data_IF_356983033493
#
_entry.id   IF_356983033493
#
_cell.length_a   1.000
_cell.length_b   1.000
_cell.length_c   1.000
_cell.angle_alpha   90.00
_cell.angle_beta   90.00
_cell.angle_gamma   90.00
#
_symmetry.space_group_name_H-M   'P 1'
#
loop_
_entity.id
_entity.type
_entity.pdbx_description
1 polymer ?
#
# COMPACT_ATOMS: atom_id res chain seq x y z
N UNK A 1 -7.16 24.36 18.90
CA UNK A 1 -7.28 22.95 18.15
C UNK A 1 -8.20 22.14 18.51
N UNK A 2 -9.69 22.13 17.94
CA UNK A 2 -10.82 21.28 18.66
C UNK A 2 -10.51 19.90 17.67
N UNK A 3 -10.33 18.40 18.73
CA UNK A 3 -10.35 17.44 18.33
C UNK A 3 -10.99 16.94 17.99
N UNK A 4 -10.82 15.88 16.60
CA UNK A 4 -11.54 15.39 15.74
C UNK A 4 -12.10 14.43 16.62
N UNK A 5 -13.90 13.81 16.09
CA UNK A 5 -14.64 12.93 17.26
C UNK A 5 -13.89 11.38 16.61
N UNK A 6 -13.79 11.25 17.74
CA UNK A 6 -13.70 9.76 18.22
C UNK A 6 -14.45 8.11 18.43
N UNK A 7 -14.98 7.45 17.23
CA UNK A 7 -15.78 6.30 17.12
C UNK A 7 -15.31 5.23 18.22
N UNK A 8 -16.09 4.03 19.05
CA UNK A 8 -15.30 3.60 20.19
C UNK A 8 -16.28 2.21 20.22
N UNK A 9 -16.05 0.86 20.27
CA UNK A 9 -17.32 -0.16 20.64
C UNK A 9 -16.88 -1.19 21.47
N UNK A 10 -18.40 -1.64 21.98
CA UNK A 10 -17.46 -2.72 23.16
C UNK A 10 -18.68 -3.62 22.58
N UNK A 11 -18.02 -4.72 21.87
CA UNK A 11 -18.89 -5.36 21.64
C UNK A 11 -19.28 -6.75 22.30
N UNK A 12 -18.66 -6.78 24.13
CA UNK A 12 -19.08 -7.25 24.90
C UNK A 12 -20.26 -6.51 25.87
N UNK A 13 -20.65 -5.53 25.63
CA UNK A 13 -21.05 -4.11 26.94
C UNK A 13 -22.51 -4.13 26.14
N UNK A 14 -23.35 -3.49 26.80
CA UNK A 14 -24.29 -3.02 26.79
C UNK A 14 -24.47 -2.27 25.48
N UNK A 15 -24.19 -1.20 25.79
CA UNK A 15 -24.20 -0.04 24.32
C UNK A 15 -22.83 -0.67 23.77
N UNK A 16 -22.60 -0.74 22.78
CA UNK A 16 -21.82 -1.59 21.41
C UNK A 16 -21.40 -0.45 20.86
N UNK A 17 -21.76 0.93 21.22
CA UNK A 17 -20.99 2.01 20.27
C UNK A 17 -21.19 3.47 21.08
N UNK A 18 -19.75 3.88 21.05
CA UNK A 18 -19.36 5.44 21.89
C UNK A 18 -18.88 6.04 20.98
N UNK A 19 -19.49 7.42 20.63
CA UNK A 19 -18.78 8.53 20.18
C UNK A 19 -18.59 9.85 20.88
N UNK A 20 -16.81 10.10 20.87
CA UNK A 20 -16.43 11.38 21.66
C UNK A 20 -16.17 12.41 20.77
N UNK A 21 -16.92 13.93 20.69
CA UNK A 21 -17.02 14.81 20.10
C UNK A 21 -16.47 15.76 20.80
N UNK A 22 -15.93 16.94 20.83
CA UNK A 22 -16.04 18.37 21.38
C UNK A 22 -16.97 19.67 20.31
N UNK A 23 -17.40 20.13 20.76
CA UNK A 23 -18.32 21.12 20.50
C UNK A 23 -17.76 22.87 21.12
N UNK A 24 -18.35 23.72 20.94
CA UNK A 24 -18.45 25.44 22.03
C UNK A 24 -19.26 25.49 22.09
N UNK A 25 -19.01 25.37 23.44
CA UNK A 25 -20.44 25.89 24.59
C UNK A 25 -21.28 26.60 24.00
N UNK A 26 -22.73 26.84 24.66
CA UNK A 26 -23.46 27.80 23.59
C UNK A 26 -23.71 29.05 24.41
N UNK A 27 -23.02 30.34 24.42
CA UNK A 27 -23.09 31.08 24.83
C UNK A 27 -21.76 31.78 25.40
N UNK A 28 -21.17 30.77 25.37
CA UNK A 28 -19.45 31.41 26.37
C UNK A 28 -18.21 31.28 25.27
N UNK A 29 -18.10 32.31 24.61
CA UNK A 29 -16.62 32.46 23.44
C UNK A 29 -15.13 31.35 24.17
N UNK A 30 -14.73 30.34 23.53
CA UNK A 30 -13.54 30.04 24.06
C UNK A 30 -14.00 29.02 25.35
N UNK A 31 -15.00 28.44 25.42
CA UNK A 31 -15.27 27.27 26.22
C UNK A 31 -15.75 26.65 25.23
N UNK A 32 -15.70 25.33 25.85
CA UNK A 32 -15.99 23.96 24.95
C UNK A 32 -16.20 22.73 25.93
N UNK A 33 -17.64 22.08 25.60
CA UNK A 33 -17.50 20.44 25.76
C UNK A 33 -17.07 19.27 25.31
N UNK A 34 -16.97 18.49 25.91
CA UNK A 34 -16.66 17.04 25.14
C UNK A 34 -18.04 16.16 25.39
N UNK A 35 -18.15 16.22 24.45
CA UNK A 35 -19.54 15.48 24.08
C UNK A 35 -19.51 13.70 23.83
N UNK A 36 -20.09 13.16 24.76
CA UNK A 36 -20.48 11.54 24.93
C UNK A 36 -21.50 10.78 24.73
N UNK A 37 -21.69 9.96 23.39
CA UNK A 37 -22.81 9.20 22.91
C UNK A 37 -22.88 8.08 22.87
N UNK A 38 -23.71 7.30 23.71
CA UNK A 38 -23.32 5.53 23.54
C UNK A 38 -24.62 5.18 23.39
N UNK A 39 -24.36 3.90 22.76
CA UNK A 39 -26.10 3.10 22.57
C UNK A 39 -25.33 1.80 21.79
N UNK A 40 -26.37 1.06 21.58
CA UNK A 40 -26.46 -0.43 21.10
C UNK A 40 -25.78 -0.15 19.37
N UNK A 41 -26.49 0.58 18.82
CA UNK A 41 -25.55 0.77 17.31
C UNK A 41 -25.45 1.96 16.89
N UNK A 42 -24.49 2.36 16.40
CA UNK A 42 -24.17 3.66 15.60
C UNK A 42 -25.90 4.19 15.25
N UNK A 43 -26.64 3.84 14.46
CA UNK A 43 -28.07 4.29 14.15
C UNK A 43 -29.21 4.39 15.85
N UNK A 44 -28.73 4.25 16.84
CA UNK A 44 -29.15 4.20 17.69
C UNK A 44 -28.53 4.50 19.29
N UNK A 45 -27.96 6.16 19.60
CA UNK A 45 -27.14 6.14 20.06
C UNK A 45 -28.02 7.09 21.17
N UNK A 46 -27.74 6.63 22.79
CA UNK A 46 -28.76 7.91 23.52
C UNK A 46 -28.39 9.13 23.58
N UNK A 47 -29.33 10.01 24.37
CA UNK A 47 -28.88 11.33 25.24
C UNK A 47 -27.31 11.52 25.44
N UNK A 48 -26.52 11.97 24.49
CA UNK A 48 -25.22 12.55 25.38
C UNK A 48 -24.90 13.00 26.66
N UNK A 49 -23.82 12.42 26.91
CA UNK A 49 -23.25 13.67 28.17
C UNK A 49 -22.58 14.45 27.65
N UNK A 50 -22.56 15.64 28.36
CA UNK A 50 -21.93 17.06 27.55
C UNK A 50 -21.37 16.93 29.01
N UNK A 51 -19.56 17.09 29.06
CA UNK A 51 -19.11 17.24 30.46
C UNK A 51 -18.15 18.76 29.78
N UNK A 52 -17.66 19.65 30.82
CA UNK A 52 -17.20 20.98 30.82
C UNK A 52 -18.38 22.37 31.10
N UNK A 53 -18.23 22.96 30.55
CA UNK A 53 -17.35 23.83 29.56
C UNK A 53 -16.08 23.73 30.13
N UNK A 54 -15.07 23.31 28.96
CA UNK A 54 -13.45 23.31 29.26
C UNK A 54 -12.72 24.99 28.30
N UNK A 55 -11.67 25.62 29.24
CA UNK A 55 -10.94 26.47 28.59
C UNK A 55 -10.23 25.63 27.27
N UNK A 56 -10.17 26.37 25.97
CA UNK A 56 -9.40 25.72 24.81
C UNK A 56 -8.30 24.78 24.94
N UNK A 57 -7.13 25.26 25.91
CA UNK A 57 -6.18 24.56 26.89
C UNK A 57 -6.49 23.82 27.05
N UNK A 58 -7.08 23.46 27.94
CA UNK A 58 -7.83 21.87 28.51
C UNK A 58 -8.08 21.44 27.64
N UNK A 59 -9.08 21.35 26.21
CA UNK A 59 -9.84 20.80 25.66
C UNK A 59 -9.39 19.00 24.99
N UNK A 60 -8.09 19.41 25.10
CA UNK A 60 -7.32 17.96 24.40
C UNK A 60 -7.28 17.14 25.02
N UNK A 61 -6.42 17.37 26.86
CA UNK A 61 -6.31 16.41 27.58
C UNK A 61 -7.55 16.25 28.14
N UNK A 62 -8.93 16.87 28.28
CA UNK A 62 -9.79 16.29 29.00
C UNK A 62 -10.49 15.54 27.99
N UNK A 63 -10.43 15.81 26.58
CA UNK A 63 -11.13 15.07 25.81
C UNK A 63 -10.39 13.63 25.89
N UNK A 64 -9.03 13.36 26.18
CA UNK A 64 -8.37 12.18 26.30
C UNK A 64 -8.53 11.28 26.93
N UNK A 65 -8.83 11.84 28.33
CA UNK A 65 -8.91 11.61 29.29
C UNK A 65 -10.07 10.99 29.42
N UNK A 66 -11.51 11.54 28.71
CA UNK A 66 -12.98 10.53 28.36
C UNK A 66 -12.57 9.57 27.32
N UNK A 67 -11.74 9.50 26.58
CA UNK A 67 -11.57 8.52 25.68
C UNK A 67 -11.15 7.19 26.44
N UNK A 68 -9.76 7.70 27.33
CA UNK A 68 -9.01 7.07 27.86
C UNK A 68 -10.42 6.17 29.25
N UNK A 69 -11.14 6.74 29.87
CA UNK A 69 -12.37 5.91 30.62
C UNK A 69 -13.07 5.37 29.99
N UNK A 70 -13.40 5.68 28.53
CA UNK A 70 -14.23 4.41 27.57
C UNK A 70 -13.23 3.11 27.35
N UNK A 71 -11.90 3.70 27.53
CA UNK A 71 -11.14 2.09 27.28
C UNK A 71 -11.29 1.42 28.32
N UNK A 72 -10.97 1.61 29.47
CA UNK A 72 -11.08 1.44 30.56
C UNK A 72 -12.46 0.54 30.69
N UNK A 73 -13.58 1.11 30.32
CA UNK A 73 -14.86 0.24 30.37
C UNK A 73 -14.58 -0.75 29.64
N UNK A 74 -13.99 -0.63 28.33
CA UNK A 74 -13.82 -1.80 27.16
C UNK A 74 -14.66 -1.58 26.19
N UNK A 75 -14.48 -0.34 25.59
CA UNK A 75 -14.66 0.41 24.63
C UNK A 75 -13.13 0.24 23.60
N UNK A 76 -13.18 -0.53 22.58
CA UNK A 76 -12.18 -0.35 21.80
C UNK A 76 -12.82 0.59 20.39
N UNK A 77 -11.90 1.62 19.80
CA UNK A 77 -11.78 2.21 17.84
C UNK A 77 -12.34 0.71 17.42
N UNK A 78 -13.52 1.04 17.40
CA UNK A 78 -14.41 0.17 16.45
C UNK A 78 -13.75 -1.30 15.54
N UNK A 79 -14.08 -2.01 15.70
CA UNK A 79 -13.56 -3.29 14.88
C UNK A 79 -11.98 -3.50 14.68
N UNK A 80 -10.70 -2.87 15.95
CA UNK A 80 -9.60 -2.59 15.68
C UNK A 80 -9.39 -4.00 16.18
N UNK A 81 -10.17 -4.37 17.71
CA UNK A 81 -9.78 -5.45 18.40
C UNK A 81 -10.38 -6.22 17.63
N UNK A 82 -11.76 -6.25 17.06
CA UNK A 82 -11.90 -7.45 16.17
C UNK A 82 -11.13 -8.03 14.76
N UNK A 83 -10.55 -6.89 14.53
CA UNK A 83 -9.76 -7.70 13.01
C UNK A 83 -8.51 -7.85 13.56
N UNK A 84 -7.69 -7.97 14.64
CA UNK A 84 -6.74 -7.94 15.27
C UNK A 84 -7.17 -9.68 15.51
N UNK A 85 -8.11 -9.83 16.13
CA UNK A 85 -8.77 -11.41 16.47
C UNK A 85 -8.57 -12.10 14.86
N UNK A 86 -9.19 -11.39 14.04
CA UNK A 86 -9.76 -11.44 12.49
C UNK A 86 -7.99 -12.11 11.73
N UNK A 87 -6.70 -11.75 12.41
CA UNK A 87 -5.64 -12.24 11.67
C UNK A 87 -5.45 -13.41 12.59
N UNK A 88 -5.97 -14.51 13.50
CA UNK A 88 -5.83 -15.78 13.74
C UNK A 88 -6.99 -16.27 13.04
N UNK A 89 -7.86 -15.87 11.96
CA UNK A 89 -8.88 -16.71 11.30
C UNK A 89 -7.79 -17.76 10.35
N UNK A 90 -8.51 -19.07 10.26
CA UNK A 90 -7.62 -20.16 9.46
C UNK A 90 -7.40 -19.83 8.18
N UNK A 91 -8.62 -19.10 7.63
CA UNK A 91 -9.14 -18.76 6.32
C UNK A 91 -7.94 -17.54 6.07
N UNK A 92 -6.66 -17.70 4.80
CA UNK A 92 -5.78 -16.37 4.99
C UNK A 92 -6.54 -15.44 3.70
N UNK A 93 -7.67 -15.74 3.14
CA UNK A 93 -8.75 -14.54 2.81
C UNK A 93 -9.19 -13.75 3.60
N UNK A 94 -9.66 -14.16 4.50
CA UNK A 94 -10.06 -13.54 5.75
C UNK A 94 -9.07 -12.84 6.39
N UNK A 95 -7.94 -13.27 7.16
CA UNK A 95 -6.91 -12.81 7.35
C UNK A 95 -5.97 -11.22 6.50
N UNK A 96 -6.23 -11.75 5.01
CA UNK A 96 -5.69 -10.34 4.45
C UNK A 96 -6.73 -9.78 4.27
N UNK A 97 -8.10 -9.45 4.61
CA UNK A 97 -8.70 -8.36 4.53
C UNK A 97 -8.48 -7.36 5.54
N UNK A 98 -8.75 -8.41 6.71
CA UNK A 98 -8.29 -7.91 8.17
C UNK A 98 -7.02 -7.23 8.09
N UNK A 99 -5.74 -7.52 7.60
CA UNK A 99 -4.34 -7.12 7.60
C UNK A 99 -4.52 -5.91 6.51
N UNK A 100 -5.05 -5.47 5.62
CA UNK A 100 -5.15 -4.75 4.85
C UNK A 100 -6.51 -3.27 5.21
N UNK A 101 -7.57 -3.98 6.17
CA UNK A 101 -8.08 -2.92 6.82
C UNK A 101 -7.12 -1.77 7.82
N UNK A 102 -6.22 -2.82 9.00
CA UNK A 102 -5.45 -2.45 9.53
C UNK A 102 -4.31 -2.07 9.06
N UNK A 103 -3.89 -1.72 7.91
CA UNK A 103 -3.00 -1.19 7.23
C UNK A 103 -3.28 0.23 7.13
N UNK A 104 -5.04 0.22 5.91
CA UNK A 104 -5.39 1.86 5.56
C UNK A 104 -6.01 1.91 6.92
N UNK A 105 -6.08 1.64 7.89
CA UNK A 105 -6.14 2.75 9.44
C UNK A 105 -5.06 2.99 9.88
N UNK A 106 -3.98 2.58 9.56
CA UNK A 106 -2.55 2.58 10.01
C UNK A 106 -2.16 2.76 11.47
N UNK A 107 -2.93 1.56 11.64
CA UNK A 107 -3.35 1.02 13.45
C UNK A 107 -1.77 0.73 13.81
N UNK A 108 -1.24 1.19 14.29
CA UNK A 108 -0.06 0.76 15.00
C UNK A 108 -0.25 -0.25 16.48
N UNK A 109 -0.98 -0.42 16.94
CA UNK A 109 -0.70 -1.42 18.20
C UNK A 109 -1.21 -2.72 17.24
N UNK A 110 -1.72 -2.77 16.06
CA UNK A 110 -1.96 -4.10 14.64
C UNK A 110 -0.35 -4.42 14.93
N UNK A 111 1.48 -3.42 14.67
CA UNK A 111 2.21 -3.92 14.19
C UNK A 111 2.71 -5.59 14.74
N UNK A 112 2.49 -5.75 15.67
CA UNK A 112 2.67 -6.90 17.05
C UNK A 112 2.01 -7.96 16.60
N UNK A 113 0.45 -7.56 16.48
CA UNK A 113 -0.11 -8.97 15.68
C UNK A 113 0.00 -9.43 14.23
N UNK A 114 0.08 -8.20 13.60
CA UNK A 114 0.54 -8.63 12.03
C UNK A 114 1.93 -9.09 11.91
N UNK A 115 3.00 -8.83 13.05
CA UNK A 115 4.02 -9.79 12.73
C UNK A 115 4.02 -11.41 13.25
N UNK A 116 3.74 -11.53 14.43
CA UNK A 116 2.69 -12.80 14.43
C UNK A 116 2.41 -13.41 13.12
N UNK A 117 1.26 -12.87 12.66
CA UNK A 117 0.48 -13.29 11.40
C UNK A 117 1.74 -13.88 10.35
N UNK A 118 2.40 -13.22 10.26
CA UNK A 118 3.53 -12.88 9.01
C UNK A 118 4.27 -14.18 8.85
N UNK A 119 4.37 -14.27 10.21
CA UNK A 119 5.39 -15.57 10.50
C UNK A 119 4.69 -17.33 10.07
N UNK A 120 3.56 -17.53 9.99
CA UNK A 120 2.68 -18.17 9.12
C UNK A 120 1.65 -18.06 8.36
N UNK A 121 2.09 -16.89 7.56
CA UNK A 121 1.72 -16.57 6.19
C UNK A 121 1.73 -17.55 5.26
N UNK A 122 0.57 -18.00 4.39
CA UNK A 122 0.30 -18.66 3.43
C UNK A 122 0.45 -17.47 2.11
N UNK A 123 -0.78 -17.80 1.24
CA UNK A 123 -1.31 -16.57 0.21
C UNK A 123 -1.39 -15.16 0.83
N UNK A 124 -1.51 -14.99 2.06
CA UNK A 124 -2.24 -13.96 2.61
C UNK A 124 -0.64 -12.53 3.23
N UNK A 125 0.56 -13.32 3.19
CA UNK A 125 1.67 -12.41 3.43
C UNK A 125 2.01 -11.16 2.94
N UNK A 126 1.58 -11.15 1.14
CA UNK A 126 1.77 -10.06 0.67
C UNK A 126 0.37 -8.81 1.49
N UNK A 127 -0.44 -8.74 1.74
CA UNK A 127 -1.58 -8.12 2.57
C UNK A 127 -0.73 -7.87 3.70
N UNK A 128 -0.26 -8.83 4.52
CA UNK A 128 0.54 -8.22 5.96
C UNK A 128 2.03 -7.29 5.74
N UNK A 129 2.94 -7.88 4.87
CA UNK A 129 3.53 -6.87 4.17
C UNK A 129 3.63 -5.45 3.62
N UNK A 130 2.18 -5.50 2.94
CA UNK A 130 1.95 -4.16 2.58
C UNK A 130 0.75 -3.35 3.90
N UNK A 131 0.35 -4.28 5.03
CA UNK A 131 -0.16 -3.55 6.09
C UNK A 131 1.08 -2.99 7.02
N UNK A 132 2.38 -3.78 7.32
CA UNK A 132 2.68 -3.46 7.89
C UNK A 132 3.73 -1.93 7.38
N UNK A 133 3.81 -2.15 6.17
CA UNK A 133 4.54 -1.14 5.38
C UNK A 133 3.28 0.25 5.03
N UNK A 134 2.38 -0.07 5.48
CA UNK A 134 1.65 1.25 5.22
C UNK A 134 1.06 2.18 6.84
N UNK A 135 1.44 0.89 8.09
CA UNK A 135 1.70 1.69 8.89
C UNK A 135 3.06 2.51 9.61
N UNK A 136 4.00 1.71 9.21
CA UNK A 136 5.05 2.40 9.24
C UNK A 136 6.15 2.32 10.18
N UNK A 137 5.20 1.22 10.45
CA UNK A 137 6.28 1.31 12.51
C UNK A 137 7.46 0.42 12.38
N UNK A 138 8.97 0.69 12.53
CA UNK A 138 10.29 0.10 12.18
C UNK A 138 10.37 -0.62 12.70
N UNK A 139 9.60 -1.15 14.03
CA UNK A 139 9.64 -2.28 14.87
C UNK A 139 9.31 -3.76 13.62
N UNK A 140 8.86 -3.29 12.84
CA UNK A 140 8.25 -4.60 11.58
C UNK A 140 9.45 -5.01 10.78
N UNK A 141 10.55 -3.89 10.70
CA UNK A 141 12.15 -4.24 10.11
C UNK A 141 12.37 -5.41 10.11
N UNK A 142 12.89 -6.24 11.04
CA UNK A 142 13.36 -7.82 11.08
C UNK A 142 12.20 -8.92 10.42
N UNK A 143 11.14 -8.65 11.13
CA UNK A 143 9.90 -9.07 10.23
C UNK A 143 9.97 -9.14 8.61
N UNK A 144 10.07 -8.29 7.82
CA UNK A 144 9.94 -7.59 6.63
C UNK A 144 11.42 -8.01 5.82
N UNK A 145 12.26 -7.97 6.00
CA UNK A 145 13.52 -8.48 5.30
C UNK A 145 13.89 -9.59 5.05
N UNK A 146 13.35 -10.63 5.93
CA UNK A 146 13.29 -12.04 4.77
C UNK A 146 12.88 -12.23 3.92
N UNK A 147 11.64 -11.20 3.68
CA UNK A 147 10.74 -11.25 2.67
C UNK A 147 11.29 -10.42 1.05
N UNK A 148 12.24 -9.49 1.64
CA UNK A 148 12.58 -9.07 0.01
C UNK A 148 13.95 -9.68 -0.05
N UNK A 149 14.45 -10.89 -0.13
CA UNK A 149 15.19 -11.73 -0.52
C UNK A 149 15.24 -12.67 -0.99
N UNK A 150 13.31 -13.29 -0.85
CA UNK A 150 12.68 -14.22 -1.53
C UNK A 150 13.06 -14.28 -3.02
N UNK A 151 12.70 -15.29 -4.18
CA UNK A 151 12.66 -15.71 -5.13
C UNK A 151 11.16 -15.22 -5.98
N UNK A 152 10.05 -15.47 -5.03
CA UNK A 152 8.74 -15.15 -5.05
C UNK A 152 8.37 -13.50 -5.01
N UNK A 153 8.32 -13.06 -6.96
CA UNK A 153 8.00 -11.56 -6.96
C UNK A 153 7.13 -11.01 -6.47
N UNK A 154 6.40 -11.78 -6.40
CA UNK A 154 4.93 -10.73 -5.06
C UNK A 154 5.55 -10.69 -4.07
N UNK A 155 5.93 -11.39 -2.74
CA UNK A 155 6.33 -11.40 -2.00
C UNK A 155 7.57 -10.25 -1.63
N UNK A 156 8.60 -10.64 -2.37
CA UNK A 156 9.26 -9.99 -2.85
C UNK A 156 8.89 -8.28 -2.81
N UNK A 157 8.41 -8.22 -3.69
CA UNK A 157 7.56 -6.29 -3.62
C UNK A 157 7.24 -5.84 -2.83
N UNK A 158 6.18 -6.61 -2.57
CA UNK A 158 5.50 -5.96 -0.75
C UNK A 158 6.35 -5.76 0.03
N UNK A 159 7.31 -6.81 0.22
CA UNK A 159 7.91 -6.18 0.92
C UNK A 159 9.45 -5.38 0.91
N UNK A 160 9.79 -5.16 -0.23
CA UNK A 160 10.97 -3.92 -0.68
C UNK A 160 9.92 -2.63 -0.25
N UNK A 161 8.47 -2.71 -1.12
CA UNK A 161 7.81 -1.30 -0.63
C UNK A 161 7.88 -1.26 0.50
N UNK A 162 7.68 -1.97 1.68
CA UNK A 162 7.31 -2.03 2.97
C UNK A 162 8.63 -1.41 3.41
N UNK A 163 9.37 -1.91 3.43
CA UNK A 163 11.00 -1.64 3.43
C UNK A 163 11.09 -0.27 3.08
N UNK A 164 10.98 0.14 2.29
CA UNK A 164 10.61 2.03 1.68
C UNK A 164 10.11 2.89 2.34
N UNK A 165 8.99 2.15 2.91
CA UNK A 165 7.45 2.67 4.12
C UNK A 165 8.16 3.24 5.48
N UNK A 166 9.09 1.61 6.05
CA UNK A 166 9.66 1.89 6.86
C UNK A 166 10.66 2.52 7.31
N UNK A 167 11.32 2.78 5.99
CA UNK A 167 12.63 3.46 6.20
C UNK A 167 13.91 2.78 6.47
N UNK A 168 14.04 1.32 5.89
CA UNK A 168 15.11 0.56 6.05
C UNK A 168 16.38 0.43 4.90
N UNK A 169 16.67 1.89 4.92
CA UNK A 169 17.90 2.15 4.23
C UNK A 169 18.96 0.80 3.91
N UNK A 170 19.64 0.25 4.61
CA UNK A 170 19.84 -1.00 4.65
C UNK A 170 19.82 -1.66 3.86
N UNK A 171 18.38 -2.63 4.23
CA UNK A 171 17.56 -3.15 3.51
C UNK A 171 17.86 -3.31 2.29
N UNK A 172 17.38 -2.14 1.99
CA UNK A 172 17.28 -1.49 0.47
C UNK A 172 18.55 -1.59 -0.42
N UNK A 173 19.24 -1.13 0.30
CA UNK A 173 20.84 -1.10 -0.42
C UNK A 173 21.05 -2.86 -0.43
N UNK A 174 21.15 -3.72 0.48
CA UNK A 174 21.04 -5.37 0.15
C UNK A 174 20.31 -5.34 -1.07
N UNK A 175 19.34 -5.13 -0.75
CA UNK A 175 17.82 -5.67 -1.98
C UNK A 175 18.75 -5.21 -2.87
N UNK A 176 19.19 -3.78 -3.13
CA UNK A 176 19.79 -3.20 -4.45
C UNK A 176 20.81 -3.97 -5.40
N UNK A 177 21.56 -4.20 -4.06
CA UNK A 177 22.99 -5.18 -4.58
C UNK A 177 22.38 -7.05 -5.29
N UNK A 178 21.54 -7.19 -4.68
CA UNK A 178 21.29 -8.39 -4.92
C UNK A 178 20.96 -8.25 -6.47
N UNK A 179 19.22 -7.26 -7.03
CA UNK A 179 18.90 -7.06 -8.08
C UNK A 179 19.63 -7.00 -9.07
N UNK A 180 20.98 -5.72 -8.44
CA UNK A 180 21.81 -5.17 -9.77
C UNK A 180 23.02 -6.55 -10.66
N UNK A 181 22.82 -7.44 -9.50
CA UNK A 181 23.69 -8.98 -9.65
C UNK A 181 22.52 -9.82 -10.65
N UNK A 182 21.40 -9.67 -10.51
CA UNK A 182 19.85 -10.48 -11.69
C UNK A 182 19.62 -9.74 -12.85
N UNK A 183 20.41 -8.53 -12.90
CA UNK A 183 20.32 -8.04 -13.90
C UNK A 183 21.21 -8.19 -15.16
N UNK A 184 20.26 -8.39 -16.66
CA UNK A 184 21.41 -8.60 -17.94
C UNK A 184 22.64 -7.69 -17.86
N UNK A 185 23.80 -8.00 -18.50
CA UNK A 185 25.04 -7.34 -18.36
C UNK A 185 24.63 -6.00 -19.01
N UNK A 186 24.26 -5.92 -20.14
CA UNK A 186 24.12 -4.65 -20.76
C UNK A 186 23.51 -3.30 -19.90
N UNK A 187 22.53 -3.81 -19.21
CA UNK A 187 22.12 -2.79 -18.26
C UNK A 187 22.66 -2.78 -17.22
N UNK A 188 23.41 -3.44 -16.31
CA UNK A 188 23.98 -3.66 -15.18
C UNK A 188 25.36 -2.62 -15.47
N UNK A 189 26.18 -2.87 -16.96
CA UNK A 189 27.05 -1.88 -16.88
C UNK A 189 26.33 -0.97 -17.17
N UNK A 190 25.48 -0.46 -18.36
CA UNK A 190 24.94 0.90 -18.03
C UNK A 190 24.57 1.81 -16.90
N UNK A 191 23.76 0.70 -16.51
CA UNK A 191 23.52 0.93 -14.87
C UNK A 191 24.78 1.73 -13.68
N UNK A 192 25.58 0.72 -13.63
CA UNK A 192 26.82 0.96 -13.15
C UNK A 192 27.51 2.27 -13.31
N UNK A 193 27.65 2.53 -15.08
CA UNK A 193 28.33 3.67 -15.35
C UNK A 193 27.48 5.23 -14.92
N UNK A 194 26.65 4.86 -14.50
CA UNK A 194 25.58 6.14 -13.56
C UNK A 194 25.68 6.39 -12.31
N UNK A 195 25.97 7.98 -12.13
CA UNK A 195 25.63 7.83 -10.95
C UNK A 195 23.94 7.88 -10.06
N UNK A 196 23.64 7.35 -9.18
CA UNK A 196 22.69 6.74 -8.63
C UNK A 196 21.18 8.00 -8.62
N UNK A 197 22.18 8.92 -8.55
CA UNK A 197 21.11 10.08 -8.23
C UNK A 197 20.75 11.23 -9.83
N UNK A 198 21.73 10.79 -10.65
CA UNK A 198 21.51 11.34 -11.67
C UNK A 198 20.17 10.85 -12.77
N UNK A 199 19.48 11.90 -12.91
CA UNK A 199 17.99 11.93 -13.39
C UNK A 199 18.03 12.41 -15.10
N UNK A 200 19.11 12.76 -15.47
CA UNK A 200 19.22 13.40 -16.46
C UNK A 200 18.77 12.61 -17.82
N UNK A 201 18.21 13.36 -18.78
CA UNK A 201 17.60 12.28 -19.96
C UNK A 201 18.47 11.65 -20.61
N UNK A 202 19.53 11.90 -21.16
CA UNK A 202 20.74 11.80 -21.60
C UNK A 202 21.62 10.00 -20.87
N UNK A 203 21.33 10.21 -19.48
CA UNK A 203 21.22 9.15 -18.25
C UNK A 203 20.72 8.10 -18.45
N UNK A 204 19.57 8.36 -18.59
CA UNK A 204 17.99 7.18 -18.57
C UNK A 204 18.14 6.48 -20.26
N UNK A 205 18.19 7.43 -21.30
CA UNK A 205 18.72 6.62 -22.45
C UNK A 205 19.45 6.57 -22.73
N UNK A 206 20.92 5.96 -21.90
CA UNK A 206 21.68 4.99 -21.94
C UNK A 206 21.43 3.35 -21.73
N UNK A 207 20.68 3.74 -20.30
CA UNK A 207 20.16 2.64 -19.64
C UNK A 207 18.79 2.04 -20.91
N UNK A 208 18.12 2.57 -21.16
CA UNK A 208 16.77 2.68 -22.10
C UNK A 208 17.31 1.91 -23.05
N UNK A 209 18.36 2.23 -23.34
CA UNK A 209 19.24 1.48 -24.89
C UNK A 209 19.26 0.20 -24.81
N UNK A 210 20.01 0.16 -23.50
CA UNK A 210 20.61 -1.15 -22.88
C UNK A 210 19.44 -1.97 -22.24
N UNK A 211 18.24 -1.75 -22.19
CA UNK A 211 16.95 -2.60 -22.45
C UNK A 211 16.32 -2.97 -23.08
N UNK A 212 16.95 -2.32 -24.14
CA UNK A 212 16.11 -2.42 -25.45
C UNK A 212 16.70 -3.34 -26.32
N UNK A 213 18.03 -3.89 -25.86
CA UNK A 213 19.19 -4.83 -26.25
C UNK A 213 18.90 -6.01 -26.02
N UNK A 214 18.15 -5.91 -24.48
CA UNK A 214 18.02 -7.17 -24.21
C UNK A 214 17.04 -8.20 -25.08
N UNK A 215 16.86 -9.53 -24.96
CA UNK A 215 16.30 -10.68 -25.22
C UNK A 215 14.46 -9.86 -24.79
N UNK A 216 13.64 -10.48 -25.38
CA UNK A 216 12.20 -9.20 -25.42
C UNK A 216 11.55 -9.90 -24.30
N UNK A 217 11.67 -11.33 -23.83
CA UNK A 217 11.20 -12.09 -22.59
C UNK A 217 11.80 -11.52 -21.81
N UNK A 218 12.62 -10.80 -20.90
CA UNK A 218 13.54 -10.77 -20.08
C UNK A 218 13.27 -9.07 -20.10
N UNK A 219 12.82 -8.14 -20.96
CA UNK A 219 12.60 -6.69 -21.29
C UNK A 219 11.53 -6.49 -19.72
N UNK A 220 10.40 -7.29 -20.11
CA UNK A 220 9.52 -6.72 -18.52
C UNK A 220 10.08 -7.32 -17.27
N UNK A 221 10.98 -7.96 -16.93
CA UNK A 221 11.23 -8.47 -15.58
C UNK A 221 12.32 -7.20 -15.26
N UNK A 222 13.49 -6.99 -16.54
CA UNK A 222 14.37 -6.29 -16.61
C UNK A 222 13.52 -4.61 -16.50
N UNK A 223 12.41 -4.20 -16.67
CA UNK A 223 11.89 -3.09 -16.27
C UNK A 223 11.71 -3.21 -14.84
N UNK A 224 10.89 -3.81 -14.21
CA UNK A 224 10.24 -4.31 -13.22
C UNK A 224 11.31 -4.18 -11.67
N UNK A 225 12.62 -4.84 -12.46
CA UNK A 225 13.73 -4.57 -11.76
C UNK A 225 14.46 -3.44 -10.91
N UNK A 226 14.39 -2.77 -12.99
CA UNK A 226 14.94 -1.44 -12.67
C UNK A 226 13.83 -0.21 -11.45
N UNK A 227 12.38 -0.59 -11.73
CA UNK A 227 11.71 -0.13 -10.96
C UNK A 227 11.62 -0.56 -9.23
N UNK A 228 11.80 -1.52 -9.27
CA UNK A 228 12.23 -1.82 -7.65
C UNK A 228 13.19 -1.81 -7.19
N UNK A 229 14.20 -0.95 -7.75
CA UNK A 229 15.21 -0.88 -7.41
C UNK A 229 15.17 1.09 -7.00
N UNK A 230 13.92 1.74 -7.59
CA UNK A 230 13.51 2.78 -7.28
C UNK A 230 14.86 4.14 -7.28
N UNK A 231 16.08 4.02 -7.97
CA UNK A 231 16.92 5.10 -8.36
C UNK A 231 16.55 6.20 -9.28
N UNK A 232 16.58 7.47 -8.91
CA UNK A 232 16.45 8.32 -10.31
C UNK A 232 16.65 7.37 -11.55
N UNK A 233 17.71 7.44 -11.88
CA UNK A 233 18.44 7.20 -12.81
C UNK A 233 17.55 5.98 -13.59
N UNK A 234 17.17 4.95 -12.83
CA UNK A 234 16.06 3.72 -13.25
C UNK A 234 15.20 3.93 -12.92
N UNK A 235 14.51 4.88 -12.92
CA UNK A 235 12.76 5.05 -13.11
C UNK A 235 12.97 5.81 -14.37
N UNK A 236 14.16 7.00 -14.43
CA UNK A 236 13.81 7.87 -15.44
C UNK A 236 14.00 6.98 -16.83
N UNK A 237 15.30 5.59 -17.05
CA UNK A 237 14.72 4.87 -17.80
C UNK A 237 13.83 3.81 -18.40
N UNK A 238 13.07 3.31 -17.13
CA UNK A 238 11.69 2.84 -17.16
C UNK A 238 11.14 3.92 -17.89
N UNK A 239 10.47 4.86 -17.38
CA UNK A 239 9.56 5.86 -17.98
C UNK A 239 9.92 6.54 -19.59
N UNK A 240 11.32 5.98 -19.92
CA UNK A 240 11.21 6.27 -21.51
C UNK A 240 11.26 5.51 -22.17
N UNK A 241 10.53 4.15 -21.42
CA UNK A 241 10.31 3.15 -22.44
C UNK A 241 8.55 3.05 -22.60
N UNK A 242 8.08 3.47 -21.23
CA UNK A 242 6.72 2.71 -21.15
C UNK A 242 5.93 3.18 -22.32
N UNK A 243 6.46 4.48 -22.82
CA UNK A 243 5.23 4.65 -24.16
C UNK A 243 4.66 3.66 -25.48
N UNK A 244 6.04 3.05 -25.36
CA UNK A 244 6.10 2.36 -26.61
C UNK A 244 6.36 1.04 -26.73
N UNK A 245 5.69 0.02 -24.92
CA UNK A 245 5.54 -0.82 -25.05
C UNK A 245 4.92 -1.77 -25.41
N UNK A 246 4.28 -3.02 -26.13
CA UNK A 246 3.34 -3.72 -26.21
C UNK A 246 2.81 -4.25 -25.40
N UNK A 247 1.45 -4.19 -24.85
CA UNK A 247 0.86 -4.62 -23.33
C UNK A 247 0.22 -6.25 -24.07
N UNK A 248 0.27 -6.13 -24.91
CA UNK A 248 -0.09 -7.43 -25.71
C UNK A 248 0.53 -8.81 -25.26
N UNK A 249 2.09 -8.49 -24.65
CA UNK A 249 3.05 -9.60 -25.14
C UNK A 249 3.20 -10.36 -23.38
N UNK A 250 2.41 -11.28 -23.20
CA UNK A 250 2.29 -12.22 -22.06
C UNK A 250 3.46 -11.58 -20.66
N UNK A 251 4.72 -11.86 -21.15
CA UNK A 251 6.33 -11.10 -20.53
C UNK A 251 6.47 -10.21 -20.35
N UNK A 252 5.75 -9.91 -20.85
CA UNK A 252 6.31 -7.97 -20.67
C UNK A 252 4.71 -7.35 -19.88
N UNK A 253 2.82 -7.88 -19.95
CA UNK A 253 2.61 -7.48 -19.33
C UNK A 253 2.11 -7.92 -17.82
N UNK A 254 2.90 -8.64 -17.34
CA UNK A 254 2.66 -8.90 -15.86
C UNK A 254 3.61 -8.24 -15.03
N UNK A 255 4.86 -7.47 -15.72
CA UNK A 255 5.86 -7.12 -14.87
C UNK A 255 5.22 -5.40 -15.32
N UNK A 256 4.84 -4.76 -16.39
CA UNK A 256 3.99 -3.72 -16.21
C UNK A 256 2.99 -3.22 -15.71
N UNK A 257 1.88 -4.50 -15.33
CA UNK A 257 0.92 -4.37 -14.45
C UNK A 257 1.28 -4.18 -12.78
N UNK A 258 2.72 -5.11 -12.41
CA UNK A 258 3.21 -4.64 -11.39
C UNK A 258 3.97 -2.97 -11.51
N UNK A 259 4.86 -2.32 -12.28
CA UNK A 259 5.04 -1.35 -12.00
C UNK A 259 3.60 0.44 -11.84
N UNK A 260 2.56 -0.35 -12.56
CA UNK A 260 1.65 0.29 -12.46
C UNK A 260 0.75 0.46 -11.15
N UNK A 261 0.63 -0.48 -10.62
CA UNK A 261 0.10 -1.44 -9.16
C UNK A 261 0.96 -0.09 -8.26
N UNK A 262 2.54 -0.15 -8.43
CA UNK A 262 3.64 0.47 -7.53
C UNK A 262 3.53 2.10 -8.15
N UNK A 263 3.57 2.51 -9.06
CA UNK A 263 3.25 4.02 -9.49
C UNK A 263 2.52 4.87 -8.43
N UNK A 264 0.90 3.57 -8.19
CA UNK A 264 -0.01 4.30 -7.46
C UNK A 264 0.38 4.77 -6.04
N UNK A 265 0.59 3.44 -5.85
CA UNK A 265 1.73 3.32 -3.99
C UNK A 265 2.45 4.57 -3.94
N UNK A 266 3.45 4.35 -4.58
CA UNK A 266 4.56 5.40 -4.25
C UNK A 266 4.19 7.01 -4.44
N UNK A 267 2.78 7.05 -4.83
CA UNK A 267 2.55 8.38 -5.27
C UNK A 267 3.33 9.10 -6.23
N UNK A 268 3.79 8.31 -7.21
CA UNK A 268 4.21 8.37 -8.54
C UNK A 268 3.98 9.09 -10.04
N UNK A 269 2.90 9.81 -9.90
CA UNK A 269 2.48 11.10 -10.64
C UNK A 269 2.99 10.77 -12.49
N UNK A 270 4.39 10.77 -12.23
CA UNK A 270 4.42 10.71 -13.69
C UNK A 270 4.34 9.44 -14.50
N UNK A 271 5.33 8.14 -13.78
CA UNK A 271 5.03 6.64 -13.82
C UNK A 271 3.64 6.56 -14.19
N UNK A 272 2.39 7.21 -12.97
CA UNK A 272 1.38 6.48 -13.54
C UNK A 272 0.49 7.44 -14.60
N UNK A 273 1.16 8.45 -14.82
CA UNK A 273 0.19 9.54 -15.84
C UNK A 273 0.77 8.83 -17.44
N UNK A 274 2.24 8.30 -17.69
CA UNK A 274 2.52 7.88 -18.40
C UNK A 274 2.00 6.49 -19.03
N UNK A 275 1.84 5.66 -17.90
CA UNK A 275 1.55 4.10 -17.87
C UNK A 275 -0.36 4.42 -18.66
N UNK A 276 -0.66 5.57 -18.01
CA UNK A 276 -2.19 5.11 -17.97
C UNK A 276 -2.29 6.01 -19.35
N UNK A 277 -1.95 6.52 -19.51
CA UNK A 277 -1.84 7.16 -21.24
C UNK A 277 -1.82 6.07 -22.29
N UNK A 278 -0.60 5.77 -21.88
CA UNK A 278 0.06 4.28 -22.79
C UNK A 278 -0.86 3.15 -23.25
N UNK A 279 -1.42 3.16 -21.45
CA UNK A 279 -2.82 1.95 -21.62
C UNK A 279 -4.08 2.54 -22.81
N UNK A 280 -4.21 3.57 -22.77
CA UNK A 280 -5.01 4.04 -23.16
C UNK A 280 -5.21 3.79 -25.03
N UNK A 281 -3.94 4.49 -24.66
CA UNK A 281 -3.92 4.22 -26.89
C UNK A 281 -3.47 2.70 -27.23
N UNK A 282 -2.77 2.21 -26.43
CA UNK A 282 -2.91 0.88 -26.85
C UNK A 282 -4.06 0.08 -26.83
N UNK A 283 -4.67 0.59 -25.63
CA UNK A 283 -5.57 -0.77 -25.99
C UNK A 283 -6.83 -0.66 -27.22
N UNK A 284 -6.84 0.59 -27.87
CA UNK A 284 -7.16 1.22 -29.04
C UNK A 284 -6.54 0.68 -29.95
N UNK A 285 -5.26 -0.63 -30.01
CA UNK A 285 -4.51 -0.68 -31.37
C UNK A 285 -4.55 -1.96 -30.94
N UNK A 286 -4.82 -2.74 -29.89
CA UNK A 286 -4.41 -4.40 -29.67
C UNK A 286 -5.94 -5.05 -29.16
N UNK A 287 -6.46 -5.98 -29.49
CA UNK A 287 -7.60 -6.97 -28.72
C UNK A 287 -7.22 -7.53 -27.53
N UNK A 288 -5.81 -7.46 -27.66
CA UNK A 288 -4.95 -8.67 -26.30
C UNK A 288 -5.18 -9.98 -26.82
N UNK A 289 -4.37 -11.01 -26.14
CA UNK A 289 -4.22 -12.02 -26.42
C UNK A 289 -4.74 -13.04 -24.93
N UNK A 290 -4.25 -14.57 -25.19
CA UNK A 290 -4.62 -15.46 -23.81
C UNK A 290 -3.21 -16.33 -23.96
N UNK A 291 -2.52 -16.42 -22.58
CA UNK A 291 -1.41 -17.03 -22.82
C UNK A 291 -1.52 -18.02 -21.56
N UNK A 292 -0.59 -19.06 -21.30
CA UNK A 292 -0.76 -19.98 -19.92
C UNK A 292 0.12 -19.17 -19.09
N UNK A 293 0.02 -18.23 -17.65
CA UNK A 293 0.90 -17.73 -17.05
C UNK A 293 1.00 -18.41 -15.90
N UNK A 294 1.96 -18.42 -15.39
CA UNK A 294 2.47 -18.97 -14.05
C UNK A 294 2.06 -17.72 -12.66
N UNK A 295 0.96 -18.16 -11.87
CA UNK A 295 0.80 -16.97 -11.06
C UNK A 295 1.70 -16.80 -9.88
N UNK A 296 2.06 -15.51 -9.69
CA UNK A 296 2.82 -14.83 -8.31
C UNK A 296 2.44 -14.83 -7.18
N UNK A 297 0.89 -15.79 -7.03
CA UNK A 297 1.01 -15.82 -5.66
C UNK A 297 1.18 -17.52 -5.12
N UNK A 298 0.55 -18.54 -6.25
CA UNK A 298 0.74 -19.59 -5.48
C UNK A 298 1.48 -20.40 -6.61
N UNK A 299 2.23 -19.90 -7.32
CA UNK A 299 3.03 -20.22 -8.39
C UNK A 299 2.29 -21.60 -9.47
N UNK A 300 0.28 -21.64 -9.45
CA UNK A 300 0.08 -22.22 -10.30
C UNK A 300 0.09 -21.95 -11.55
N UNK A 301 -0.07 -22.57 -12.99
CA UNK A 301 -0.46 -21.81 -14.21
C UNK A 301 -1.65 -21.93 -14.27
N UNK A 302 -1.82 -20.65 -15.32
CA UNK A 302 -3.83 -20.35 -15.17
C UNK A 302 -3.25 -19.81 -16.95
N UNK A 303 -4.63 -20.23 -17.51
CA UNK A 303 -4.88 -19.47 -18.94
C UNK A 303 -5.35 -18.42 -18.64
N UNK A 304 -4.99 -16.97 -18.75
CA UNK A 304 -5.39 -16.25 -18.25
C UNK A 304 -5.54 -14.73 -19.55
N UNK A 305 -6.74 -14.55 -19.61
CA UNK A 305 -6.47 -12.63 -20.72
C UNK A 305 -5.61 -12.18 -20.31
N UNK A 306 -4.50 -12.03 -21.70
CA UNK A 306 -3.57 -10.58 -21.34
C UNK A 306 -4.21 -9.47 -22.63
N UNK A 307 -4.29 -8.34 -21.56
CA UNK A 307 -4.81 -7.10 -21.93
C UNK A 307 -5.66 -6.85 -23.08
N UNK A 308 -6.70 -8.20 -22.68
CA UNK A 308 -7.74 -8.02 -23.54
C UNK A 308 -9.29 -7.06 -22.87
N UNK A 309 -9.92 -6.67 -23.79
CA UNK A 309 -10.99 -5.58 -23.67
C UNK A 309 -11.79 -5.26 -21.77
N UNK A 310 -11.80 -6.57 -21.30
CA UNK A 310 -12.32 -6.66 -20.08
C UNK A 310 -11.20 -6.12 -19.20
N UNK A 311 -9.78 -6.71 -18.85
CA UNK A 311 -8.41 -6.05 -18.60
C UNK A 311 -8.42 -4.47 -18.89
N UNK A 312 -8.49 -3.96 -20.28
CA UNK A 312 -8.26 -2.74 -20.62
C UNK A 312 -9.24 -2.13 -20.08
N UNK A 313 -10.33 -2.33 -19.79
CA UNK A 313 -11.79 -1.63 -19.25
C UNK A 313 -11.58 -1.66 -17.29
N UNK A 314 -11.03 -2.57 -17.18
CA UNK A 314 -10.46 -2.74 -15.51
C UNK A 314 -9.72 -1.87 -14.90
N UNK A 315 -8.64 -1.73 -15.89
CA UNK A 315 -7.30 -0.81 -15.49
C UNK A 315 -7.91 0.60 -16.08
N UNK A 316 -8.73 0.85 -16.75
CA UNK A 316 -9.37 2.74 -16.84
C UNK A 316 -9.92 2.71 -16.05
N UNK A 317 -10.72 1.82 -15.37
CA UNK A 317 -11.53 2.69 -14.31
C UNK A 317 -10.92 2.66 -13.13
N UNK A 318 -9.89 1.58 -12.58
CA UNK A 318 -8.79 1.91 -11.81
C UNK A 318 -8.16 3.08 -11.53
N UNK A 319 -7.65 3.89 -12.79
CA UNK A 319 -6.77 5.04 -12.82
C UNK A 319 -7.80 5.98 -12.47
N UNK A 320 -9.29 6.09 -12.80
CA UNK A 320 -10.19 6.95 -12.55
C UNK A 320 -10.43 6.87 -11.39
N UNK A 321 -10.49 5.96 -10.58
CA UNK A 321 -10.60 5.77 -8.87
C UNK A 321 -9.58 6.21 -8.40
N UNK A 322 -8.41 6.42 -8.94
CA UNK A 322 -6.91 6.82 -8.20
C UNK A 322 -7.20 8.02 -8.09
N UNK A 323 -7.16 8.77 -9.53
CA UNK A 323 -7.73 10.16 -9.67
C UNK A 323 -8.71 10.78 -9.14
N UNK A 324 -9.88 10.38 -8.84
CA UNK A 324 -10.66 10.52 -8.07
C UNK A 324 -10.60 10.66 -6.70
N UNK A 325 -9.47 9.82 -6.08
CA UNK A 325 -8.91 9.22 -4.29
C UNK A 325 -8.01 10.95 -4.77
N UNK A 326 -7.36 11.53 -5.39
CA UNK A 326 -6.31 12.26 -4.97
C UNK A 326 -7.12 13.52 -5.29
N UNK A 327 -8.15 13.65 -5.97
CA UNK A 327 -8.53 15.19 -6.34
C UNK A 327 -9.90 15.33 -5.21
#
# INVERSE_FOLDING_TARGET
MIPEPVRLSNPSGPDRVAVVSAAEAWGTLGAYHVLVARGPRAGKLGKGTALGPFAEVELASRFAEVVDSLRLEGFSTAGRSTLIDTLLDANPAVRARAAARLGWRRDREAVGPLIAALSSAEGDACSLLDALGAIGDPVAIPAVRPFAARKLLSRRRSAVEALRNLGDAEGLAEHAARVRESLPEPVRLALDSVPPDDDREQTAGAIAAAVSSVDERLRGLTLDSLFELGSPASVAAVRALLPDLPFDRPYLWRYIKSIYKRSMLRHDPITFGLLSHAIEANGRKTKGTAASVKSGLDGTIRHSPIFRRPTQLYLRRLSWRYLKALA
#
